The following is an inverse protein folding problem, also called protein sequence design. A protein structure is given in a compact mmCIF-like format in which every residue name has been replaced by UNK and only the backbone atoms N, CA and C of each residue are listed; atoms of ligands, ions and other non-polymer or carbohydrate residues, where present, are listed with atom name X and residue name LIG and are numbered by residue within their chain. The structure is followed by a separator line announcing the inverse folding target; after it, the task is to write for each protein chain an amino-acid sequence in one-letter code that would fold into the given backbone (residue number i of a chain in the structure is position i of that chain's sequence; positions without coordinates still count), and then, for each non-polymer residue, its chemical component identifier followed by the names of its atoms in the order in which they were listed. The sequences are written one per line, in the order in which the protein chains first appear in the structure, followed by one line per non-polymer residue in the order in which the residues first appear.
data_IF_339024038551
#
_entry.id   IF_339024038551
#
_cell.length_a   1.000
_cell.length_b   1.000
_cell.length_c   1.000
_cell.angle_alpha   90.00
_cell.angle_beta   90.00
_cell.angle_gamma   90.00
#
_symmetry.space_group_name_H-M   'P 1'
#
loop_
_entity.id
_entity.type
_entity.pdbx_description
1 polymer ?
#
# COMPACT_ATOMS: atom_id res chain seq x y z
N UNK A 1 -13.46 4.72 -1.57
CA UNK A 1 -13.59 4.43 -2.61
C UNK A 1 -14.18 5.36 -3.78
N UNK A 2 -15.31 6.17 -3.23
CA UNK A 2 -15.49 7.10 -3.68
C UNK A 2 -14.80 8.20 -4.50
N UNK A 3 -13.35 8.63 -3.87
CA UNK A 3 -12.69 9.52 -4.67
C UNK A 3 -11.42 8.41 -6.12
N UNK A 4 -11.74 7.47 -5.41
CA UNK A 4 -10.59 6.25 -6.39
C UNK A 4 -11.45 6.24 -7.91
N UNK A 5 -12.78 5.79 -7.38
CA UNK A 5 -14.31 5.99 -8.81
C UNK A 5 -14.11 7.53 -9.44
N UNK A 6 -14.20 8.43 -8.68
CA UNK A 6 -14.84 9.82 -9.56
C UNK A 6 -13.61 9.92 -10.17
N UNK A 7 -12.24 9.67 -9.80
CA UNK A 7 -11.23 10.07 -10.74
C UNK A 7 -11.12 9.55 -12.10
N UNK A 8 -11.34 8.00 -11.48
CA UNK A 8 -11.29 6.77 -13.11
C UNK A 8 -12.35 7.24 -13.98
N UNK A 9 -13.77 7.79 -13.15
CA UNK A 9 -14.84 8.57 -14.01
C UNK A 9 -14.50 9.58 -14.94
N UNK A 10 -13.39 10.04 -14.61
CA UNK A 10 -13.51 11.51 -14.85
C UNK A 10 -11.94 11.19 -16.18
N UNK A 11 -10.97 9.83 -16.64
CA UNK A 11 -10.17 9.89 -17.18
C UNK A 11 -10.79 10.06 -18.72
N UNK A 12 -9.82 10.23 -19.44
CA UNK A 12 -10.44 10.38 -20.93
C UNK A 12 -9.99 8.45 -21.27
N UNK A 13 -11.13 8.11 -22.24
CA UNK A 13 -10.97 6.92 -22.95
C UNK A 13 -9.96 6.53 -23.44
N UNK A 14 -9.19 5.59 -22.50
CA UNK A 14 -7.89 4.93 -23.45
C UNK A 14 -8.55 3.91 -24.41
N UNK A 15 -7.96 4.06 -25.50
CA UNK A 15 -8.17 2.45 -26.75
C UNK A 15 -7.79 2.03 -26.66
N UNK A 16 -8.16 0.44 -26.81
CA UNK A 16 -7.33 -0.96 -26.89
C UNK A 16 -6.53 -1.17 -25.30
N UNK A 17 -6.93 -0.10 -24.31
CA UNK A 17 -7.00 -0.64 -22.54
C UNK A 17 -8.10 -0.81 -22.17
N UNK A 18 -7.78 -2.07 -20.92
CA UNK A 18 -9.14 -2.40 -20.65
C UNK A 18 -8.42 -2.32 -18.71
N UNK A 19 -9.44 -1.90 -17.91
CA UNK A 19 -8.98 -2.30 -16.56
C UNK A 19 -9.02 -0.67 -15.99
N UNK A 20 -8.63 -0.98 -14.73
CA UNK A 20 -8.21 0.66 -13.49
C UNK A 20 -6.94 1.00 -14.10
N UNK A 21 -7.00 2.53 -14.34
CA UNK A 21 -5.84 3.19 -14.46
C UNK A 21 -5.70 4.71 -13.88
N UNK A 22 -6.31 4.35 -12.56
CA UNK A 22 -5.51 5.72 -10.99
C UNK A 22 -4.97 4.76 -10.35
N UNK A 23 -3.59 5.18 -10.37
CA UNK A 23 -2.84 4.61 -9.12
C UNK A 23 -2.88 5.49 -8.03
N UNK A 24 -2.12 4.92 -6.88
CA UNK A 24 -1.94 5.83 -5.53
C UNK A 24 -0.84 5.81 -5.23
N UNK A 25 -0.09 7.30 -6.09
CA UNK A 25 1.21 7.87 -6.55
C UNK A 25 1.74 7.90 -5.52
N UNK A 26 1.09 7.90 -4.10
CA UNK A 26 1.87 8.32 -2.73
C UNK A 26 0.95 8.32 -1.91
N UNK A 27 0.76 7.11 -0.67
CA UNK A 27 0.31 7.54 0.66
C UNK A 27 1.30 7.69 1.91
N UNK A 28 0.62 8.32 3.07
CA UNK A 28 1.95 8.27 4.40
C UNK A 28 0.68 9.20 5.51
N UNK A 29 1.00 9.08 6.88
CA UNK A 29 0.86 9.99 7.50
C UNK A 29 1.52 9.95 8.38
N UNK A 30 2.04 10.94 8.71
CA UNK A 30 2.97 11.66 9.60
C UNK A 30 3.15 11.11 11.15
N UNK A 31 4.01 10.98 11.13
CA UNK A 31 4.06 10.90 12.90
C UNK A 31 3.70 11.65 13.93
N UNK A 32 3.92 13.04 13.61
CA UNK A 32 3.43 13.97 14.45
C UNK A 32 1.92 14.05 14.43
N UNK A 33 0.76 13.82 13.14
CA UNK A 33 -0.49 14.14 13.12
C UNK A 33 -1.20 12.63 13.63
N UNK A 34 -0.47 11.37 13.39
CA UNK A 34 -1.06 9.98 14.06
C UNK A 34 -0.31 10.18 15.34
N UNK A 35 0.05 10.56 16.31
CA UNK A 35 0.92 10.89 17.55
C UNK A 35 1.80 9.35 17.81
N UNK A 36 1.22 7.94 17.49
CA UNK A 36 1.81 7.05 17.98
C UNK A 36 2.14 6.23 16.62
N UNK A 37 3.36 5.23 16.30
CA UNK A 37 3.54 4.29 15.37
C UNK A 37 2.36 3.49 15.22
N UNK A 38 1.81 2.89 16.43
CA UNK A 38 0.48 1.94 15.74
C UNK A 38 -0.79 2.11 15.04
N UNK A 39 -0.79 4.03 15.47
CA UNK A 39 -1.98 4.51 14.76
C UNK A 39 -1.46 4.73 13.07
N UNK A 40 -0.18 5.44 12.99
CA UNK A 40 0.36 5.63 11.52
C UNK A 40 0.02 4.22 10.74
N UNK A 41 0.73 2.94 11.30
CA UNK A 41 0.28 1.28 11.22
C UNK A 41 -1.33 1.46 10.65
N UNK A 42 -1.87 1.89 11.29
CA UNK A 42 -3.33 1.20 11.15
C UNK A 42 -4.29 1.71 10.19
N UNK A 43 -3.44 3.22 10.09
CA UNK A 43 -4.06 3.86 9.26
C UNK A 43 -3.47 3.01 7.88
N UNK A 44 -2.14 3.55 7.93
CA UNK A 44 -1.67 2.61 6.39
C UNK A 44 -1.98 1.63 5.91
N UNK A 45 -2.40 0.20 6.76
CA UNK A 45 -3.42 -0.87 6.45
C UNK A 45 -4.48 -0.61 5.42
N UNK A 46 -5.20 0.77 6.20
CA UNK A 46 -6.51 0.75 5.84
C UNK A 46 -6.32 1.50 4.29
N UNK A 47 -5.56 1.99 4.13
CA UNK A 47 -5.18 2.65 3.28
C UNK A 47 -4.93 1.29 2.08
N UNK A 48 -3.85 0.67 2.11
CA UNK A 48 -3.11 -0.71 1.43
C UNK A 48 -4.92 -1.80 0.66
N UNK A 49 -5.39 -1.83 2.44
CA UNK A 49 -6.34 -2.47 1.61
C UNK A 49 -7.64 -2.22 1.02
N UNK A 50 -7.81 -0.80 1.60
CA UNK A 50 -8.93 -0.11 0.39
C UNK A 50 -8.55 0.15 -1.45
N UNK A 51 -6.94 0.29 -1.39
CA UNK A 51 -6.57 0.22 -2.76
C UNK A 51 -6.53 -0.86 -3.40
N UNK A 52 -6.33 -2.55 -2.66
CA UNK A 52 -6.13 -3.39 -2.92
C UNK A 52 -7.49 -4.01 -2.88
N UNK A 53 -8.71 -3.87 -2.96
CA UNK A 53 -10.04 -4.23 -2.80
C UNK A 53 -10.88 -3.04 -4.40
N UNK A 54 -10.14 -2.01 -4.36
CA UNK A 54 -10.73 -1.12 -5.29
C UNK A 54 -10.19 -1.30 -6.63
N UNK A 55 -9.02 -1.98 -6.63
CA UNK A 55 -8.05 -2.83 -8.22
C UNK A 55 -7.31 -2.06 -8.65
N UNK A 56 -6.70 -1.33 -7.40
CA UNK A 56 -5.28 -0.23 -7.88
C UNK A 56 -4.57 -1.23 -8.65
N UNK A 57 -3.61 -0.59 -9.72
CA UNK A 57 -2.77 -1.19 -9.83
C UNK A 57 -1.23 -0.85 -9.22
N UNK A 58 -1.23 0.37 -8.63
CA UNK A 58 0.22 0.44 -7.71
C UNK A 58 -0.40 1.72 -6.22
N UNK A 59 0.20 1.00 -5.42
CA UNK A 59 0.15 2.01 -4.19
C UNK A 59 1.42 2.17 -3.67
N UNK A 60 1.84 3.30 -3.12
CA UNK A 60 3.37 3.79 -3.01
C UNK A 60 3.29 4.09 -1.46
N UNK A 61 3.64 3.32 -0.64
CA UNK A 61 4.15 4.41 0.35
C UNK A 61 5.01 5.34 0.60
N UNK A 62 5.06 6.68 1.02
CA UNK A 62 5.77 7.65 1.15
C UNK A 62 5.98 7.61 3.01
N UNK A 63 7.04 7.40 3.42
CA UNK A 63 8.16 7.17 2.68
C UNK A 63 9.53 6.21 3.41
N UNK A 64 10.36 5.49 3.10
CA UNK A 64 11.50 4.70 3.60
C UNK A 64 12.10 5.50 4.65
N UNK A 65 12.65 6.34 4.52
CA UNK A 65 13.42 7.43 5.16
C UNK A 65 12.56 8.96 5.67
N UNK A 66 12.40 9.17 6.74
CA UNK A 66 11.75 10.93 6.40
C UNK A 66 13.20 12.09 5.60
N UNK A 67 12.48 12.43 5.08
CA UNK A 67 13.03 13.77 4.20
C UNK A 67 12.48 15.12 4.79
N UNK A 68 10.97 15.08 5.52
CA UNK A 68 10.15 16.01 5.85
C UNK A 68 10.70 16.08 6.93
N UNK A 69 10.71 18.13 7.43
CA UNK A 69 11.16 18.72 8.36
C UNK A 69 10.46 19.89 8.24
N UNK A 70 10.11 20.61 9.68
CA UNK A 70 9.80 22.04 9.85
C UNK A 70 11.04 22.50 11.05
N UNK A 71 10.76 23.75 11.36
CA UNK A 71 11.03 24.35 12.44
C UNK A 71 10.88 23.65 13.90
N UNK A 72 10.13 22.79 13.90
CA UNK A 72 10.05 21.93 15.32
C UNK A 72 10.59 20.21 15.01
N UNK A 73 11.13 20.32 14.05
CA UNK A 73 11.32 18.89 13.48
C UNK A 73 10.93 18.37 12.34
N UNK A 74 11.61 16.86 12.26
CA UNK A 74 11.18 15.85 11.46
C UNK A 74 8.94 15.34 11.43
N UNK A 75 8.96 15.17 10.42
CA UNK A 75 7.49 15.44 10.30
C UNK A 75 6.91 13.65 10.69
N UNK A 76 7.43 12.63 10.22
CA UNK A 76 7.73 11.57 10.44
C UNK A 76 6.85 10.62 9.45
N UNK A 77 6.98 10.85 8.06
CA UNK A 77 6.35 10.20 7.35
C UNK A 77 6.98 8.46 7.08
N UNK A 78 8.12 8.38 7.89
CA UNK A 78 9.23 7.00 8.11
C UNK A 78 8.52 6.18 7.76
N UNK A 79 9.10 5.15 7.49
CA UNK A 79 9.21 3.49 7.78
C UNK A 79 10.41 3.05 8.87
N UNK A 80 11.35 3.68 8.55
CA UNK A 80 12.71 3.74 9.29
C UNK A 80 13.27 5.02 9.89
N UNK A 81 12.80 5.22 11.43
CA UNK A 81 13.01 6.50 12.18
C UNK A 81 14.51 7.07 11.79
N UNK A 82 14.87 8.64 12.51
CA UNK A 82 16.07 8.82 12.68
C UNK A 82 17.14 8.37 12.90
N UNK A 83 16.92 7.46 14.05
CA UNK A 83 17.55 6.41 14.47
C UNK A 83 17.85 5.32 14.24
N UNK A 84 17.22 4.83 12.91
CA UNK A 84 17.52 3.85 12.26
C UNK A 84 16.57 2.42 12.91
N UNK A 85 15.33 3.07 13.36
CA UNK A 85 14.63 1.45 14.04
C UNK A 85 13.35 1.51 13.28
N UNK A 86 13.13 0.63 12.86
CA UNK A 86 12.04 -0.48 11.82
C UNK A 86 11.01 -0.25 12.59
N UNK A 87 9.58 0.66 11.93
CA UNK A 87 9.00 1.26 13.20
C UNK A 87 7.68 -0.19 12.37
N UNK A 88 6.27 0.20 13.44
CA UNK A 88 5.54 -0.63 13.07
C UNK A 88 4.98 -1.08 11.41
N UNK A 89 4.72 0.34 10.68
CA UNK A 89 4.46 0.50 9.23
C UNK A 89 5.33 -0.62 8.40
N UNK A 90 6.76 -0.58 8.80
CA UNK A 90 7.63 -0.78 7.82
C UNK A 90 7.48 -2.72 8.18
N UNK A 91 7.25 -2.65 9.08
CA UNK A 91 6.93 -4.40 9.72
C UNK A 91 6.02 -5.17 8.88
N UNK A 92 4.71 -4.60 8.82
CA UNK A 92 3.46 -4.59 7.83
C UNK A 92 3.94 -4.64 6.42
N UNK A 93 4.74 -3.80 5.85
CA UNK A 93 4.86 -3.89 4.92
C UNK A 93 5.80 -5.38 4.11
N UNK A 94 6.91 -5.09 4.80
CA UNK A 94 7.91 -6.56 5.59
C UNK A 94 6.81 -7.89 5.17
N UNK A 95 6.49 -8.20 6.27
CA UNK A 95 5.38 -9.67 6.88
C UNK A 95 4.40 -9.81 5.14
N UNK A 96 4.11 -8.54 5.04
CA UNK A 96 3.09 -8.65 3.51
C UNK A 96 4.10 -8.91 2.07
N UNK A 97 4.80 -8.48 2.13
CA UNK A 97 6.17 -8.79 1.15
C UNK A 97 6.19 -10.45 0.97
N UNK A 98 6.41 -10.54 1.88
CA UNK A 98 7.07 -11.97 2.66
C UNK A 98 6.10 -13.18 2.20
N UNK A 99 4.64 -12.99 3.35
CA UNK A 99 3.45 -13.93 2.89
C UNK A 99 2.90 -13.91 1.15
N UNK A 100 3.04 -12.78 0.57
CA UNK A 100 2.48 -12.60 -0.78
C UNK A 100 4.04 -13.38 -1.39
N UNK A 101 4.39 -13.40 -1.63
CA UNK A 101 5.27 -13.98 -1.98
C UNK A 101 5.70 -15.59 -2.51
N UNK A 102 5.38 -15.99 -0.73
CA UNK A 102 5.11 -17.62 -0.23
C UNK A 102 4.26 -17.94 -0.96
N UNK A 103 2.89 -17.80 -0.63
CA UNK A 103 1.59 -17.17 -1.46
C UNK A 103 1.43 -17.71 -3.20
N UNK A 104 2.38 -16.75 -3.50
CA UNK A 104 2.43 -17.05 -4.83
C UNK A 104 3.36 -18.38 -5.54
N UNK A 105 4.15 -18.63 -4.65
CA UNK A 105 5.13 -20.03 -5.04
C UNK A 105 4.26 -20.80 -4.82
N UNK A 106 3.63 -21.28 -3.20
CA UNK A 106 2.32 -22.17 -3.20
C UNK A 106 1.09 -22.28 -4.14
N UNK A 107 0.67 -21.11 -4.79
CA UNK A 107 -0.60 -21.03 -5.92
C UNK A 107 0.16 -21.57 -7.17
N UNK A 108 1.40 -21.44 -7.33
CA UNK A 108 1.91 -21.44 -8.95
C UNK A 108 2.35 -22.94 -8.25
N UNK A 109 2.38 -23.95 -7.44
CA UNK A 109 2.98 -25.10 -7.61
C UNK A 109 1.37 -26.03 -7.50
N UNK A 110 0.35 -25.44 -7.02
CA UNK A 110 -0.42 -25.87 -6.73
C UNK A 110 -1.28 -25.86 -7.93
N UNK A 111 -1.42 -24.83 -8.67
CA UNK A 111 -1.96 -24.49 -10.05
C UNK A 111 -1.30 -24.58 -11.35
N UNK A 112 -0.07 -24.64 -11.43
CA UNK A 112 0.69 -24.67 -12.51
C UNK A 112 0.78 -23.87 -13.35
N UNK A 113 0.08 -22.35 -12.67
CA UNK A 113 0.27 -21.01 -13.20
C UNK A 113 0.45 -20.12 -12.07
N UNK A 114 0.86 -18.64 -12.55
CA UNK A 114 0.78 -17.66 -11.77
C UNK A 114 -0.48 -17.35 -11.47
N UNK A 115 -1.01 -16.60 -10.32
CA UNK A 115 -1.94 -16.08 -10.17
C UNK A 115 -2.79 -15.19 -10.74
N UNK A 116 -3.82 -14.99 -11.31
CA UNK A 116 -4.39 -13.54 -11.96
C UNK A 116 -4.21 -12.28 -11.35
N UNK A 117 -4.27 -11.56 -11.91
CA UNK A 117 -4.13 -9.89 -10.76
C UNK A 117 -5.53 -10.20 -9.91
N UNK A 118 -6.60 -10.46 -10.41
CA UNK A 118 -7.69 -10.39 -9.44
C UNK A 118 -7.24 -11.47 -8.57
N UNK A 119 -6.98 -12.95 -8.72
CA UNK A 119 -6.26 -13.64 -7.48
C UNK A 119 -5.71 -13.25 -6.12
N UNK A 120 -4.65 -12.43 -6.86
CA UNK A 120 -3.64 -11.97 -6.08
C UNK A 120 -4.25 -10.53 -5.21
N UNK A 121 -4.95 -10.14 -5.83
CA UNK A 121 -5.94 -8.69 -5.18
C UNK A 121 -6.86 -9.17 -3.88
N UNK A 122 -7.40 -10.04 -4.34
CA UNK A 122 -8.38 -10.96 -3.06
C UNK A 122 -7.36 -11.53 -2.06
N UNK A 123 -6.42 -11.99 -2.34
CA UNK A 123 -5.38 -12.55 -1.18
C UNK A 123 -5.11 -11.60 -0.61
N UNK A 124 -4.25 -10.76 -1.34
CA UNK A 124 -3.78 -9.43 -0.58
C UNK A 124 -4.26 -8.81 0.37
N UNK A 125 -5.29 -8.62 -0.49
CA UNK A 125 -6.97 -7.54 0.55
C UNK A 125 -7.52 -8.42 2.12
N UNK A 126 -7.30 -10.37 2.21
CA UNK A 126 -7.42 -10.42 2.77
C UNK A 126 -6.51 -10.84 3.85
N UNK A 127 -5.13 -10.72 3.93
CA UNK A 127 -4.09 -10.09 4.71
C UNK A 127 -4.42 -8.58 5.44
N UNK A 128 -5.10 -7.49 5.03
CA UNK A 128 -5.25 -6.62 6.04
C UNK A 128 -6.76 -6.47 6.51
N UNK A 129 -7.49 -7.38 6.43
CA UNK A 129 -9.01 -7.73 7.41
C UNK A 129 -8.27 -8.36 8.54
#
# INVERSE_FOLDING_TARGET
ERSLDTIANNLPRKEGFTGRRVFIGEYGFPLRQTRTPAEQERRARWVMRIGLEWGCPFILYWQMYDNEKDAQGQLGFWMIDDKDEKQPVYKTHERFYREMKEWVREFQTDKKRLPTPEEYRQKAASFFK
#
